data_IF_471633157327
#
_entry.id   IF_471633157327
#
_cell.length_a   1.000
_cell.length_b   1.000
_cell.length_c   1.000
_cell.angle_alpha   90.00
_cell.angle_beta   90.00
_cell.angle_gamma   90.00
#
_symmetry.space_group_name_H-M   'P 1'
#
loop_
_entity.id
_entity.type
_entity.pdbx_description
1 polymer ?
#
# COMPACT_ATOMS: atom_id res chain seq x y z
N UNK A 1 17.02 0.79 22.66
CA UNK A 1 15.75 0.62 22.69
C UNK A 1 15.25 -0.43 21.09
N UNK A 2 14.68 -1.41 21.18
CA UNK A 2 14.10 -2.27 19.89
C UNK A 2 13.00 -1.05 18.92
N UNK A 3 13.58 -0.76 17.75
CA UNK A 3 13.20 -0.05 16.85
C UNK A 3 11.93 -0.85 15.79
N UNK A 4 10.35 -0.69 16.22
CA UNK A 4 10.00 -1.12 15.36
C UNK A 4 9.58 -0.30 14.16
N UNK A 5 8.86 -1.17 13.21
CA UNK A 5 8.71 -0.67 11.93
C UNK A 5 7.29 -0.23 12.04
N UNK A 6 6.40 -1.10 12.66
CA UNK A 6 5.26 -1.11 12.86
C UNK A 6 5.28 -1.92 14.09
N UNK A 7 4.10 -0.56 15.32
CA UNK A 7 3.66 -1.45 16.48
C UNK A 7 2.41 -0.82 16.39
N UNK A 8 1.50 -1.96 17.05
CA UNK A 8 -0.06 -2.24 17.41
C UNK A 8 -0.10 -2.41 18.60
N UNK A 9 -1.11 -1.60 19.28
CA UNK A 9 -0.92 -1.89 21.19
C UNK A 9 -2.59 -2.03 20.94
N UNK A 10 -2.98 -2.75 21.79
CA UNK A 10 -4.72 -2.85 22.10
C UNK A 10 -5.22 -2.76 21.37
N UNK A 11 -4.79 -2.63 19.95
CA UNK A 11 -6.01 -2.29 18.83
C UNK A 11 -7.60 -2.99 18.79
N UNK A 12 -8.46 -2.27 19.07
CA UNK A 12 -10.19 -2.83 18.79
C UNK A 12 -10.57 -1.85 17.94
N UNK A 13 -11.30 -2.80 16.82
CA UNK A 13 -11.50 -2.32 15.35
C UNK A 13 -13.23 -2.88 15.74
N UNK A 14 -14.17 -2.14 15.34
CA UNK A 14 -15.38 -2.60 14.82
C UNK A 14 -16.21 -1.61 14.38
N UNK A 15 -17.01 -2.47 13.10
CA UNK A 15 -17.38 -2.21 12.07
C UNK A 15 -19.26 -1.81 12.75
N UNK A 16 -20.13 -0.44 13.06
CA UNK A 16 -21.15 -0.16 14.11
C UNK A 16 -20.88 -0.76 14.96
N UNK A 17 -21.40 -1.66 15.41
CA UNK A 17 -21.48 -1.90 16.83
C UNK A 17 -20.66 -3.78 17.18
N UNK A 18 -20.33 -3.89 15.86
CA UNK A 18 -19.71 -5.21 16.05
C UNK A 18 -18.24 -5.80 16.06
N UNK A 19 -17.65 -5.68 17.01
CA UNK A 19 -16.13 -6.09 16.99
C UNK A 19 -15.45 -7.10 15.82
N UNK A 20 -14.51 -6.46 15.03
CA UNK A 20 -14.00 -7.00 14.32
C UNK A 20 -12.25 -7.97 14.58
N UNK A 21 -11.77 -6.86 15.32
CA UNK A 21 -11.04 -7.25 16.21
C UNK A 21 -10.88 -6.51 17.44
N UNK A 22 -10.45 -7.81 18.18
CA UNK A 22 -10.17 -7.02 19.83
C UNK A 22 -8.81 -7.64 20.31
N UNK A 23 -8.74 -6.23 21.07
CA UNK A 23 -7.42 -6.16 21.70
C UNK A 23 -6.03 -7.34 20.99
N UNK A 24 -6.13 -6.61 20.23
CA UNK A 24 -4.39 -7.03 19.09
C UNK A 24 -2.97 -6.08 18.86
N UNK A 25 -2.21 -7.29 19.84
CA UNK A 25 -0.99 -7.11 19.74
C UNK A 25 -0.30 -7.48 18.27
N UNK A 26 0.54 -6.45 17.55
CA UNK A 26 1.61 -6.70 17.13
C UNK A 26 2.72 -5.98 16.58
N UNK A 27 3.94 -6.42 16.81
CA UNK A 27 5.48 -5.94 16.45
C UNK A 27 6.28 -6.39 15.31
N UNK A 28 6.30 -5.54 14.41
CA UNK A 28 6.72 -6.03 13.26
C UNK A 28 8.33 -5.05 13.29
N UNK A 29 9.63 -5.49 13.70
CA UNK A 29 10.40 -5.04 13.45
C UNK A 29 11.13 -4.88 12.14
N UNK A 30 12.11 -3.36 11.64
CA UNK A 30 12.38 -3.37 10.17
C UNK A 30 13.57 -4.76 9.58
N UNK A 31 12.87 -4.89 7.94
CA UNK A 31 14.20 -5.73 7.57
C UNK A 31 13.32 -7.23 7.54
N UNK A 32 12.08 -7.31 7.99
CA UNK A 32 11.38 -8.86 7.75
C UNK A 32 10.50 -8.95 6.86
N UNK A 33 10.02 -9.67 6.43
CA UNK A 33 8.54 -10.30 5.57
C UNK A 33 7.91 -10.87 6.90
N UNK A 34 6.59 -10.51 6.85
CA UNK A 34 5.52 -10.94 7.83
C UNK A 34 4.53 -11.08 6.86
N UNK A 35 3.78 -13.00 7.32
CA UNK A 35 2.66 -12.54 6.60
C UNK A 35 1.14 -12.85 7.46
N UNK A 36 0.39 -12.42 7.51
CA UNK A 36 -0.97 -12.54 8.11
C UNK A 36 -1.78 -13.81 7.42
N UNK A 37 -2.13 -14.64 8.17
CA UNK A 37 -2.43 -15.48 7.85
C UNK A 37 -3.60 -15.98 8.50
N UNK A 38 -4.83 -16.86 8.12
CA UNK A 38 -6.36 -16.76 8.72
C UNK A 38 -7.45 -17.30 7.75
N UNK A 39 -8.37 -17.53 8.15
CA UNK A 39 -9.72 -17.85 7.32
C UNK A 39 -10.29 -16.54 7.09
N UNK A 40 -11.50 -16.89 5.39
CA UNK A 40 -11.79 -15.59 5.58
C UNK A 40 -13.03 -15.03 6.23
N UNK A 41 -12.86 -13.69 6.42
CA UNK A 41 -13.55 -12.58 7.59
C UNK A 41 -12.57 -12.75 9.49
N UNK A 42 -11.68 -13.37 9.18
CA UNK A 42 -10.65 -13.32 10.35
C UNK A 42 -10.09 -12.24 10.62
N UNK A 43 -10.85 -10.87 9.90
CA UNK A 43 -10.06 -9.44 10.31
C UNK A 43 -8.48 -9.28 9.58
N UNK A 44 -8.23 -10.19 8.92
CA UNK A 44 -6.83 -9.80 8.48
C UNK A 44 -6.83 -8.24 7.18
N UNK A 45 -7.80 -7.85 6.63
CA UNK A 45 -8.02 -6.74 5.43
C UNK A 45 -8.44 -6.13 6.45
N UNK A 46 -9.34 -5.75 7.97
CA UNK A 46 -9.40 -4.60 9.03
C UNK A 46 -8.30 -4.16 9.71
N UNK A 47 -6.99 -5.31 9.91
CA UNK A 47 -5.90 -5.02 11.09
C UNK A 47 -5.08 -4.16 9.77
N UNK A 48 -4.68 -4.79 8.16
CA UNK A 48 -3.80 -4.08 7.43
C UNK A 48 -4.62 -2.76 7.04
N UNK A 49 -5.73 -2.60 7.14
CA UNK A 49 -6.52 -1.28 6.58
C UNK A 49 -6.40 0.08 8.09
N UNK A 50 -6.45 -0.89 8.95
CA UNK A 50 -6.23 0.15 10.45
C UNK A 50 -5.05 0.48 10.55
N UNK A 51 -4.18 -0.38 10.33
CA UNK A 51 -2.51 0.50 10.42
C UNK A 51 -2.43 1.21 9.18
N UNK A 52 -3.06 1.05 7.66
CA UNK A 52 -2.97 2.26 7.08
C UNK A 52 -3.79 3.52 7.27
N UNK A 53 -4.26 3.68 8.51
CA UNK A 53 -5.45 5.02 8.97
C UNK A 53 -6.63 4.89 7.90
N UNK A 54 -6.70 4.37 7.27
CA UNK A 54 -8.28 3.68 6.58
C UNK A 54 -9.49 3.16 6.83
N UNK A 55 -9.16 2.95 8.38
CA UNK A 55 -10.23 2.39 9.07
C UNK A 55 -9.73 3.18 11.13
N UNK A 56 -10.40 4.05 11.20
CA UNK A 56 -10.26 4.52 12.65
C UNK A 56 -10.58 3.42 13.56
N UNK A 57 -9.48 3.08 14.53
CA UNK A 57 -10.27 2.07 15.69
C UNK A 57 -10.86 2.60 16.58
N UNK A 58 -11.16 2.10 17.41
CA UNK A 58 -11.84 1.85 18.56
C UNK A 58 -11.15 2.70 19.75
N UNK A 59 -10.75 1.60 20.08
CA UNK A 59 -9.68 1.59 21.16
C UNK A 59 -7.87 1.26 20.39
N UNK A 60 -6.83 1.61 21.40
CA UNK A 60 -5.65 0.94 21.10
C UNK A 60 -4.74 2.24 19.93
N UNK A 61 -4.16 1.97 19.58
CA UNK A 61 -2.84 2.97 18.78
C UNK A 61 -1.88 1.74 17.73
N UNK A 62 -2.09 2.55 16.57
CA UNK A 62 -0.63 1.93 16.03
C UNK A 62 0.40 2.88 15.41
N UNK A 63 1.20 2.70 15.64
CA UNK A 63 2.36 3.63 14.87
C UNK A 63 3.46 2.87 13.89
N UNK A 64 4.29 3.83 13.04
CA UNK A 64 4.69 3.26 12.28
C UNK A 64 5.92 4.74 12.48
N UNK A 65 7.05 3.39 12.99
CA UNK A 65 8.41 4.13 13.21
C UNK A 65 8.48 5.30 14.45
N UNK A 66 7.89 4.45 15.10
CA UNK A 66 6.99 5.43 16.55
C UNK A 66 6.65 6.95 16.56
N UNK A 67 6.13 7.10 15.21
CA UNK A 67 4.85 7.73 14.80
C UNK A 67 3.67 7.59 14.17
N UNK A 68 2.70 8.29 14.30
CA UNK A 68 1.12 8.20 13.59
C UNK A 68 1.06 7.57 12.28
N UNK A 69 0.91 6.81 11.31
CA UNK A 69 0.36 6.51 9.78
C UNK A 69 0.54 8.07 9.00
N UNK A 70 -0.33 8.99 9.62
CA UNK A 70 -0.60 10.05 8.86
C UNK A 70 1.09 11.20 8.42
N UNK A 71 1.79 11.08 9.69
CA UNK A 71 3.27 11.66 9.54
C UNK A 71 4.26 10.54 9.02
N UNK A 72 3.71 9.59 8.26
CA UNK A 72 4.57 8.13 8.11
C UNK A 72 3.82 7.65 6.81
N UNK A 73 3.00 8.37 6.15
CA UNK A 73 2.33 7.75 5.25
C UNK A 73 3.22 7.30 3.77
N UNK A 74 4.34 8.62 3.55
CA UNK A 74 5.44 8.70 2.44
C UNK A 74 6.12 7.13 2.61
N UNK A 75 6.50 6.39 4.27
CA UNK A 75 7.34 5.50 3.83
C UNK A 75 6.24 4.16 3.74
N UNK A 76 4.89 3.86 3.68
CA UNK A 76 4.38 3.09 3.36
C UNK A 76 3.58 2.61 2.33
N UNK A 77 4.67 2.00 1.26
CA UNK A 77 3.54 1.97 -0.07
C UNK A 77 2.71 0.62 0.27
N UNK A 78 1.28 0.66 -0.48
CA UNK A 78 0.38 -0.53 -0.44
C UNK A 78 -0.11 -1.07 -1.64
N UNK A 79 -0.45 -2.07 -1.96
CA UNK A 79 -0.92 -3.13 -2.89
C UNK A 79 -2.20 -3.36 -2.80
N UNK A 80 -3.22 -2.93 -3.46
CA UNK A 80 -4.41 -2.77 -3.09
C UNK A 80 -4.55 -4.57 -3.73
N UNK A 81 -5.73 -5.30 -3.02
CA UNK A 81 -5.93 -6.32 -3.50
C UNK A 81 -6.74 -6.26 -4.92
N UNK A 82 -6.90 -7.13 -6.29
CA UNK A 82 -8.32 -6.88 -7.22
C UNK A 82 -9.58 -6.53 -7.00
N UNK A 83 -10.07 -7.01 -6.32
CA UNK A 83 -11.03 -6.36 -5.76
C UNK A 83 -11.58 -4.46 -5.15
N UNK A 84 -10.66 -3.77 -4.78
CA UNK A 84 -10.71 -3.03 -4.72
C UNK A 84 -10.34 -1.61 -5.68
N UNK A 85 -10.52 -1.94 -6.57
CA UNK A 85 -10.20 -1.14 -7.81
C UNK A 85 -10.84 -0.98 -9.21
N UNK A 86 -10.97 -0.20 -9.36
CA UNK A 86 -11.91 0.47 -10.39
C UNK A 86 -11.10 0.28 -11.71
N UNK A 87 -11.02 -1.65 -12.93
CA UNK A 87 -10.32 -1.51 -14.18
C UNK A 87 -10.89 -0.60 -14.78
N UNK A 88 -11.83 -0.10 -14.89
CA UNK A 88 -12.50 0.53 -16.22
C UNK A 88 -12.00 1.92 -16.28
N UNK A 89 -11.56 2.79 -15.80
CA UNK A 89 -10.62 3.38 -16.04
C UNK A 89 -9.62 3.80 -17.16
N UNK A 90 -9.92 4.45 -17.98
CA UNK A 90 -9.06 4.63 -19.30
C UNK A 90 -7.67 4.90 -19.32
N UNK A 91 -6.92 4.52 -18.47
CA UNK A 91 -5.40 4.71 -18.23
C UNK A 91 -4.04 3.94 -18.76
N UNK A 92 -3.01 4.16 -19.10
CA UNK A 92 -1.72 2.99 -19.53
C UNK A 92 -1.41 2.86 -17.57
N UNK A 93 -0.60 1.76 -18.47
CA UNK A 93 0.29 0.91 -17.04
C UNK A 93 0.73 1.86 -16.61
N UNK A 94 1.82 2.56 -17.45
CA UNK A 94 2.51 3.71 -17.01
C UNK A 94 2.25 4.83 -16.10
N UNK A 95 1.16 5.27 -16.61
CA UNK A 95 0.37 6.42 -15.89
C UNK A 95 -0.20 5.80 -14.09
N UNK A 96 -0.42 4.69 -14.32
CA UNK A 96 -1.21 3.87 -12.67
C UNK A 96 0.51 4.12 -12.04
N UNK A 97 1.51 3.33 -12.73
CA UNK A 97 2.84 3.48 -11.89
C UNK A 97 3.56 5.08 -11.54
N UNK A 98 3.30 6.37 -12.53
CA UNK A 98 3.40 7.49 -12.27
C UNK A 98 2.89 7.97 -10.68
N UNK A 99 1.24 7.49 -11.22
CA UNK A 99 0.85 8.25 -9.87
C UNK A 99 1.17 7.78 -8.86
N UNK A 100 1.50 6.68 -8.38
CA UNK A 100 2.88 6.40 -7.21
C UNK A 100 3.79 7.40 -6.81
N UNK A 101 4.01 8.01 -7.97
CA UNK A 101 4.93 9.16 -7.52
C UNK A 101 4.61 10.93 -6.82
N UNK A 102 2.81 10.67 -7.05
CA UNK A 102 2.49 12.14 -6.85
C UNK A 102 2.67 12.59 -5.16
N UNK A 103 2.81 11.10 -4.13
CA UNK A 103 2.49 12.02 -3.21
C UNK A 103 4.19 12.72 -2.92
N UNK A 104 5.34 12.57 -3.59
CA UNK A 104 6.38 12.74 -3.50
C UNK A 104 6.79 14.48 -4.13
N UNK A 105 5.70 14.71 -5.39
CA UNK A 105 5.61 15.82 -6.30
C UNK A 105 4.88 17.15 -5.38
N UNK A 106 4.26 17.28 -4.48
CA UNK A 106 3.11 18.35 -4.12
C UNK A 106 2.40 18.45 -4.92
N UNK A 107 1.72 19.59 -4.54
CA UNK A 107 0.21 20.07 -5.28
C UNK A 107 0.24 20.97 -6.31
N UNK A 108 1.35 21.67 -7.04
CA UNK A 108 1.45 22.11 -7.79
C UNK A 108 2.21 21.25 -8.92
N UNK A 109 3.43 20.65 -8.71
CA UNK A 109 4.63 20.08 -9.66
C UNK A 109 3.58 19.14 -10.48
N UNK A 110 3.46 19.14 -11.75
CA UNK A 110 3.42 18.17 -12.83
C UNK A 110 4.71 16.94 -13.17
N UNK A 111 3.77 15.89 -12.90
CA UNK A 111 5.13 14.52 -13.19
C UNK A 111 5.91 15.13 -14.42
N UNK A 112 6.86 15.10 -14.70
CA UNK A 112 7.94 15.58 -15.73
C UNK A 112 9.03 13.75 -16.38
N UNK A 113 9.71 14.30 -17.17
CA UNK A 113 10.96 13.20 -17.90
C UNK A 113 11.15 12.38 -16.60
N UNK A 114 11.65 13.25 -15.22
CA UNK A 114 12.00 12.60 -14.39
C UNK A 114 11.45 11.15 -13.39
N UNK A 115 9.85 11.60 -13.64
CA UNK A 115 9.35 10.78 -12.96
C UNK A 115 9.06 9.92 -13.84
N UNK A 116 9.21 10.16 -14.88
CA UNK A 116 8.19 8.93 -16.28
C UNK A 116 9.73 7.65 -16.16
N UNK A 117 10.67 8.47 -16.19
CA UNK A 117 11.73 7.68 -15.96
C UNK A 117 12.08 6.48 -14.49
N UNK A 118 11.66 7.12 -13.71
CA UNK A 118 11.43 6.42 -12.24
C UNK A 118 10.76 5.34 -12.39
N UNK A 119 9.43 6.34 -13.45
CA UNK A 119 8.17 4.74 -13.45
C UNK A 119 8.57 3.65 -14.29
N UNK A 120 9.17 4.18 -15.30
CA UNK A 120 9.65 2.76 -16.06
C UNK A 120 10.86 2.20 -15.29
N UNK A 121 11.97 2.42 -14.79
CA UNK A 121 12.80 1.60 -14.24
C UNK A 121 11.97 1.16 -13.31
N UNK A 122 10.92 1.30 -12.94
CA UNK A 122 9.98 0.18 -12.07
C UNK A 122 9.15 -0.62 -12.29
N UNK A 123 8.73 -0.23 -13.76
CA UNK A 123 7.88 -1.42 -14.72
C UNK A 123 8.96 -2.28 -14.97
N UNK A 124 10.29 -1.81 -15.04
CA UNK A 124 11.59 -2.83 -15.36
C UNK A 124 11.81 -3.85 -14.10
N UNK A 125 11.26 -3.97 -13.52
CA UNK A 125 11.74 -4.17 -11.73
C UNK A 125 10.72 -5.66 -12.19
N UNK A 126 9.56 -5.61 -12.26
CA UNK A 126 8.43 -6.11 -12.79
C UNK A 126 8.42 -7.11 -14.16
N UNK A 127 9.08 -6.90 -14.71
CA UNK A 127 9.10 -7.13 -16.10
C UNK A 127 7.62 -6.86 -17.12
N UNK A 128 7.30 -5.78 -16.71
CA UNK A 128 6.08 -5.04 -17.62
C UNK A 128 6.51 -3.48 -18.75
N UNK A 129 8.23 -3.43 -18.92
CA UNK A 129 8.20 -2.53 -19.30
C UNK A 129 7.72 -2.24 -20.83
N UNK A 130 7.19 -3.72 -21.31
CA UNK A 130 7.03 -3.84 -22.71
C UNK A 130 5.66 -2.95 -22.85
N UNK A 131 4.55 -3.20 -21.78
CA UNK A 131 3.30 -2.78 -21.85
C UNK A 131 2.82 -1.45 -20.73
N UNK A 132 4.25 -0.62 -21.02
CA UNK A 132 3.83 0.70 -20.44
C UNK A 132 2.72 1.63 -20.56
N UNK A 133 2.43 1.22 -22.59
CA UNK A 133 1.33 2.54 -22.60
C UNK A 133 0.51 1.59 -23.26
N UNK A 134 0.17 0.35 -22.47
CA UNK A 134 -0.84 -0.59 -23.08
C UNK A 134 -1.98 0.11 -21.91
N UNK A 135 -3.60 -0.07 -22.26
CA UNK A 135 -4.37 0.43 -21.34
C UNK A 135 -4.73 -0.44 -19.89
N UNK A 136 -4.28 -0.31 -18.79
CA UNK A 136 -4.77 -1.01 -17.64
C UNK A 136 -5.59 -2.24 -17.76
N UNK A 137 -6.50 -1.89 -18.49
CA UNK A 137 -8.03 -2.70 -18.36
C UNK A 137 -7.62 -4.26 -19.76
N UNK A 138 -6.69 -3.69 -20.49
CA UNK A 138 -6.13 -4.89 -21.38
C UNK A 138 -5.10 -5.80 -20.92
N UNK A 139 -4.87 -5.85 -19.69
CA UNK A 139 -3.83 -6.60 -19.21
C UNK A 139 -5.03 -7.61 -18.51
N UNK A 140 -3.61 -8.82 -18.55
CA UNK A 140 -4.30 -9.39 -17.29
C UNK A 140 -4.40 -9.62 -16.06
N UNK A 141 -5.01 -10.39 -14.75
CA UNK A 141 -5.16 -9.97 -13.60
C UNK A 141 -3.96 -10.09 -13.00
N UNK A 142 -3.11 -11.19 -13.60
CA UNK A 142 -1.74 -11.64 -13.20
C UNK A 142 -0.92 -9.70 -13.29
N UNK A 143 -1.02 -9.05 -15.00
CA UNK A 143 -0.14 -7.66 -15.13
C UNK A 143 -0.62 -7.04 -14.25
N UNK A 144 -1.44 -7.02 -14.14
CA UNK A 144 -2.61 -5.65 -13.15
C UNK A 144 -1.91 -5.70 -11.78
N UNK A 145 -1.85 -6.97 -11.26
CA UNK A 145 -1.10 -6.59 -9.92
C UNK A 145 0.30 -6.44 -10.08
N UNK A 146 1.08 -6.48 -11.09
CA UNK A 146 2.68 -6.41 -11.40
C UNK A 146 2.60 -4.84 -11.31
N UNK A 147 1.35 -3.95 -12.56
CA UNK A 147 1.44 -2.46 -12.51
C UNK A 147 1.39 -1.93 -11.19
N UNK A 148 0.16 -2.77 -10.22
CA UNK A 148 0.36 -1.85 -8.87
C UNK A 148 1.51 -2.28 -7.87
N UNK A 149 2.03 -3.33 -8.26
CA UNK A 149 3.62 -3.67 -7.77
C UNK A 149 4.72 -2.50 -7.66
N UNK A 150 4.52 -2.48 -9.13
CA UNK A 150 5.96 -1.38 -10.21
C UNK A 150 5.13 0.11 -9.42
N UNK A 151 3.72 0.06 -8.90
CA UNK A 151 3.17 1.51 -8.10
C UNK A 151 3.78 2.00 -7.07
N UNK A 152 3.85 0.79 -6.36
CA UNK A 152 4.32 0.88 -5.06
C UNK A 152 5.74 1.03 -4.99
N UNK A 153 6.67 -0.03 -5.57
CA UNK A 153 8.40 0.34 -5.59
C UNK A 153 8.54 1.49 -6.47
N UNK A 154 8.08 2.64 -7.43
CA UNK A 154 7.72 3.54 -7.64
C UNK A 154 7.83 4.77 -6.22
N UNK A 155 7.43 4.24 -5.38
CA UNK A 155 7.34 5.46 -4.14
C UNK A 155 8.67 4.86 -3.03
N UNK A 156 9.16 4.09 -3.83
CA UNK A 156 10.62 4.10 -2.77
C UNK A 156 10.23 3.83 -1.21
N UNK A 157 9.33 3.67 -0.58
CA UNK A 157 8.60 3.17 0.54
C UNK A 157 9.52 2.50 1.25
N UNK A 158 9.32 2.30 2.72
CA UNK A 158 10.14 1.91 3.97
C UNK A 158 9.39 0.50 3.98
N UNK A 159 8.49 0.60 3.98
CA UNK A 159 7.53 -1.08 4.22
C UNK A 159 6.05 -0.88 2.83
N UNK A 160 6.20 -2.35 2.75
CA UNK A 160 4.81 -2.35 1.73
C UNK A 160 3.82 -3.38 2.17
N UNK A 161 2.73 -2.79 2.47
CA UNK A 161 1.69 -3.87 2.17
C UNK A 161 1.24 -4.55 0.95
N UNK A 162 0.96 -5.79 1.00
CA UNK A 162 0.28 -6.25 -0.02
C UNK A 162 -0.50 -7.56 0.02
#
# INVERSE_FOLDING_TARGET
MVEWAIEVNDLTVAYRQKPVLWDIDLFAPPGILMAVVGPNGAGKSTLIKSILGLIKPVAGQVTIFNKPYEEQRRLVGYVPQRGSVDWDFPTTALDVVMMGLYGSLGWFKRPGKKERLAAMESLEKVAMQDFAQRQINHLSGGQQQRIFLARALAQNASIYFM
#
